data_IF_746666588340
#
_entry.id   IF_746666588340
#
_cell.length_a   1.000
_cell.length_b   1.000
_cell.length_c   1.000
_cell.angle_alpha   90.00
_cell.angle_beta   90.00
_cell.angle_gamma   90.00
#
_symmetry.space_group_name_H-M   'P 1'
#
loop_
_entity.id
_entity.type
_entity.pdbx_description
1 polymer ?
#
# COMPACT_ATOMS: atom_id res chain seq x y z
N UNK A 1 41.98 -9.05 11.78
CA UNK A 1 40.94 -9.98 11.41
C UNK A 1 41.59 -11.27 11.27
N UNK A 2 41.87 -12.58 12.42
CA UNK A 2 42.47 -13.82 12.46
C UNK A 2 41.36 -14.77 11.52
N UNK A 3 42.00 -15.42 11.01
CA UNK A 3 41.25 -16.53 10.22
C UNK A 3 40.12 -17.66 10.54
N UNK A 4 40.49 -17.22 12.11
CA UNK A 4 39.27 -18.19 13.15
C UNK A 4 37.87 -17.19 13.63
N UNK A 5 38.24 -16.19 12.37
CA UNK A 5 36.60 -15.74 12.94
C UNK A 5 35.65 -15.77 11.68
N UNK A 6 35.69 -16.93 10.82
CA UNK A 6 35.22 -17.11 9.66
C UNK A 6 34.71 -18.63 10.04
N UNK A 7 34.08 -19.00 10.11
CA UNK A 7 33.78 -20.29 9.57
C UNK A 7 33.25 -20.59 8.21
N UNK A 8 32.97 -21.43 7.81
CA UNK A 8 33.03 -22.51 6.57
C UNK A 8 32.18 -21.51 5.60
N UNK A 9 32.69 -20.97 4.22
CA UNK A 9 32.03 -20.15 3.63
C UNK A 9 32.41 -18.41 3.63
N UNK A 10 32.69 -18.12 4.79
CA UNK A 10 33.55 -16.67 5.10
C UNK A 10 32.42 -15.92 5.74
N UNK A 11 31.43 -16.57 6.49
CA UNK A 11 30.74 -15.71 7.23
C UNK A 11 31.60 -16.26 8.60
N UNK A 12 31.29 -14.50 8.91
CA UNK A 12 31.62 -13.91 10.75
C UNK A 12 30.84 -15.21 11.73
N UNK A 13 31.65 -15.75 12.76
CA UNK A 13 31.01 -16.43 13.81
C UNK A 13 29.81 -16.15 14.39
N UNK A 14 29.93 -14.38 14.84
CA UNK A 14 28.37 -13.43 15.06
C UNK A 14 27.28 -13.89 14.54
N UNK A 15 27.19 -13.94 12.92
CA UNK A 15 26.58 -14.35 11.91
C UNK A 15 25.91 -15.21 11.68
N UNK A 16 26.74 -16.23 12.06
CA UNK A 16 26.65 -17.96 12.63
C UNK A 16 25.50 -18.22 13.69
N UNK A 17 25.73 -17.31 14.89
CA UNK A 17 24.94 -17.69 16.11
C UNK A 17 23.61 -16.84 15.74
N UNK A 18 23.42 -15.47 15.19
CA UNK A 18 22.25 -15.39 14.35
C UNK A 18 21.78 -16.08 13.70
N UNK A 19 22.36 -16.46 12.81
CA UNK A 19 21.80 -17.75 11.47
C UNK A 19 21.03 -19.36 13.08
N UNK A 20 21.65 -19.68 13.41
CA UNK A 20 21.18 -20.65 14.53
C UNK A 20 20.49 -20.09 15.23
N UNK A 21 20.67 -19.27 15.78
CA UNK A 21 18.91 -18.51 16.39
C UNK A 21 17.51 -18.45 15.44
N UNK A 22 17.96 -18.15 14.10
CA UNK A 22 16.75 -17.81 13.34
C UNK A 22 15.92 -19.32 12.70
N UNK A 23 17.35 -20.28 12.46
CA UNK A 23 17.15 -21.67 12.32
C UNK A 23 15.76 -22.45 13.83
N UNK A 24 16.61 -22.31 14.58
CA UNK A 24 15.57 -22.37 15.53
C UNK A 24 14.34 -21.61 15.62
N UNK A 25 14.03 -20.39 15.68
CA UNK A 25 13.10 -19.77 15.53
C UNK A 25 12.48 -20.39 14.46
N UNK A 26 12.82 -20.49 13.51
CA UNK A 26 12.13 -21.24 11.52
C UNK A 26 12.01 -22.09 12.13
N UNK A 27 12.25 -23.38 12.88
CA UNK A 27 12.05 -24.92 13.61
C UNK A 27 10.86 -24.64 14.34
N UNK A 28 10.93 -23.53 15.49
CA UNK A 28 9.99 -23.19 16.45
C UNK A 28 8.37 -22.94 15.63
N UNK A 29 8.59 -21.75 14.44
CA UNK A 29 7.91 -21.66 13.87
C UNK A 29 6.86 -22.68 12.73
N UNK A 30 7.85 -24.04 12.31
CA UNK A 30 7.65 -24.30 11.87
C UNK A 30 6.88 -25.96 12.48
N UNK A 31 7.66 -26.49 13.82
CA UNK A 31 6.56 -26.88 15.12
C UNK A 31 5.38 -26.01 15.54
N UNK A 32 4.93 -25.44 15.59
CA UNK A 32 3.64 -24.61 15.78
C UNK A 32 2.71 -24.90 14.74
N UNK A 33 3.21 -25.00 13.48
CA UNK A 33 2.55 -25.24 12.01
C UNK A 33 2.21 -26.57 11.92
N UNK A 34 3.19 -27.59 12.55
CA UNK A 34 3.07 -28.78 12.66
C UNK A 34 2.34 -29.25 13.84
N UNK A 35 2.07 -28.44 15.29
CA UNK A 35 2.01 -29.08 16.56
C UNK A 35 0.23 -28.44 17.07
N UNK A 36 0.36 -27.40 16.52
CA UNK A 36 -0.77 -26.42 16.77
C UNK A 36 -1.14 -25.76 15.46
N UNK A 37 -1.98 -26.10 14.77
CA UNK A 37 -1.91 -25.40 12.94
C UNK A 37 -2.60 -23.80 13.38
N UNK A 38 -2.35 -23.04 13.76
CA UNK A 38 -2.49 -21.45 14.38
C UNK A 38 -3.93 -21.15 12.78
N UNK A 39 -2.58 -21.01 12.02
CA UNK A 39 -2.80 -20.32 10.66
C UNK A 39 -3.92 -21.28 9.55
N UNK A 40 -3.08 -22.36 10.00
CA UNK A 40 -4.11 -23.80 9.39
C UNK A 40 -5.62 -23.92 9.44
N UNK A 41 -5.59 -23.32 11.24
CA UNK A 41 -7.00 -23.91 11.63
C UNK A 41 -8.00 -21.97 11.71
N UNK A 42 -6.87 -21.08 12.14
CA UNK A 42 -7.68 -20.02 11.18
C UNK A 42 -8.31 -19.92 10.05
N UNK A 43 -7.42 -20.80 8.88
CA UNK A 43 -7.61 -20.66 7.35
C UNK A 43 -8.96 -21.76 7.19
N UNK A 44 -9.58 -22.22 8.08
CA UNK A 44 -10.36 -23.31 8.20
C UNK A 44 -11.85 -22.79 8.94
N UNK A 45 -11.72 -21.18 9.82
CA UNK A 45 -13.02 -20.80 9.84
C UNK A 45 -13.61 -19.88 8.86
N UNK A 46 -14.26 -19.33 9.31
CA UNK A 46 -15.01 -18.32 8.61
C UNK A 46 -14.38 -17.28 8.37
N UNK A 47 -14.34 -16.68 6.94
CA UNK A 47 -13.80 -15.13 7.17
C UNK A 47 -14.41 -14.48 7.22
N UNK A 48 -13.91 -13.05 7.84
CA UNK A 48 -14.37 -12.22 8.32
C UNK A 48 -14.78 -11.38 7.41
N UNK A 49 -15.94 -10.51 7.08
CA UNK A 49 -15.90 -9.53 6.46
C UNK A 49 -15.45 -8.66 5.76
N UNK A 50 -14.66 -8.27 6.57
CA UNK A 50 -13.32 -7.51 6.45
C UNK A 50 -12.39 -7.76 5.48
N UNK A 51 -11.87 -8.90 5.69
CA UNK A 51 -11.38 -9.70 4.57
C UNK A 51 -12.25 -9.56 2.92
N UNK A 52 -13.27 -9.89 3.27
CA UNK A 52 -13.68 -10.38 2.18
C UNK A 52 -14.22 -9.09 1.37
N UNK A 53 -14.36 -8.13 1.73
CA UNK A 53 -14.69 -6.79 1.49
C UNK A 53 -13.34 -6.11 0.89
N UNK A 54 -12.00 -6.47 1.42
CA UNK A 54 -10.82 -6.03 0.96
C UNK A 54 -10.27 -6.86 -0.03
N UNK A 55 -10.95 -7.94 -0.80
CA UNK A 55 -10.38 -8.66 -1.89
C UNK A 55 -11.79 -8.44 -2.97
N UNK A 56 -12.46 -7.95 -2.76
CA UNK A 56 -13.60 -7.21 -3.58
C UNK A 56 -14.94 -8.20 -3.42
N UNK A 57 -15.32 -9.04 -2.45
CA UNK A 57 -16.77 -9.47 -1.63
C UNK A 57 -16.67 -10.84 -2.53
N UNK A 58 -14.91 -11.60 -2.51
CA UNK A 58 -14.41 -13.22 -3.15
C UNK A 58 -15.18 -13.76 -1.80
N UNK A 59 -15.64 -14.88 -1.93
CA UNK A 59 -16.33 -16.06 -0.63
C UNK A 59 -15.06 -17.09 -1.03
N UNK A 60 -14.25 -16.89 -0.25
CA UNK A 60 -13.18 -17.46 0.83
C UNK A 60 -13.96 -18.78 1.63
N UNK A 61 -13.48 -20.16 0.82
CA UNK A 61 -13.48 -21.10 1.84
C UNK A 61 -12.17 -22.07 1.55
N UNK A 62 -12.01 -22.57 2.88
CA UNK A 62 -10.72 -23.83 2.98
C UNK A 62 -10.98 -24.46 1.69
N UNK A 63 -9.84 -24.53 0.93
CA UNK A 63 -9.73 -25.31 0.00
C UNK A 63 -8.25 -25.08 -0.89
N UNK A 64 -8.06 -25.72 -2.14
CA UNK A 64 -6.71 -25.46 -2.24
C UNK A 64 -6.30 -24.19 -2.74
N UNK A 65 -7.43 -23.18 -3.34
CA UNK A 65 -6.84 -21.65 -3.36
C UNK A 65 -6.95 -20.82 -2.18
N UNK A 66 -7.50 -21.52 -0.67
CA UNK A 66 -7.67 -20.99 0.41
C UNK A 66 -7.04 -21.73 1.60
N UNK A 67 -5.88 -22.13 1.43
CA UNK A 67 -5.08 -22.81 2.34
C UNK A 67 -4.90 -22.13 3.71
N UNK A 68 -4.69 -20.82 3.56
CA UNK A 68 -3.89 -20.32 4.60
C UNK A 68 -4.51 -18.74 4.78
N UNK A 69 -5.25 -17.95 5.81
CA UNK A 69 -5.75 -16.88 5.54
C UNK A 69 -5.50 -15.84 5.31
N UNK A 70 -5.62 -14.75 4.55
CA UNK A 70 -5.05 -13.62 4.12
C UNK A 70 -4.31 -12.84 4.83
N UNK A 71 -3.10 -12.33 4.86
CA UNK A 71 -2.44 -11.54 5.42
C UNK A 71 -2.92 -9.96 6.13
N UNK A 72 -4.33 -9.63 5.94
CA UNK A 72 -5.09 -8.77 6.15
C UNK A 72 -5.78 -8.96 7.21
N UNK A 73 -5.78 -10.45 7.60
CA UNK A 73 -6.92 -11.04 8.37
C UNK A 73 -6.42 -10.60 9.99
N UNK A 74 -7.05 -9.74 10.49
CA UNK A 74 -6.68 -9.00 11.93
C UNK A 74 -6.56 -10.34 12.66
N UNK A 75 -6.98 -11.33 13.15
CA UNK A 75 -7.13 -12.19 13.75
C UNK A 75 -5.53 -13.25 13.93
N UNK A 76 -4.93 -13.03 12.66
CA UNK A 76 -3.43 -13.76 12.45
C UNK A 76 -2.36 -12.98 13.35
N UNK A 77 -2.52 -11.74 13.64
CA UNK A 77 -1.56 -11.27 14.29
C UNK A 77 -1.78 -11.50 16.00
N UNK A 78 -3.28 -11.42 16.52
CA UNK A 78 -3.23 -12.52 17.93
C UNK A 78 -2.98 -13.75 17.88
N UNK A 79 -3.25 -14.57 17.02
CA UNK A 79 -3.20 -16.26 17.00
C UNK A 79 -1.73 -16.53 17.03
N UNK A 80 -1.07 -16.10 15.51
CA UNK A 80 0.10 -16.20 15.15
C UNK A 80 1.14 -16.24 16.61
N UNK A 81 1.02 -14.35 16.74
CA UNK A 81 2.14 -13.99 17.30
C UNK A 81 2.03 -14.62 18.99
N UNK A 82 1.04 -15.10 19.26
CA UNK A 82 0.78 -15.71 20.68
C UNK A 82 0.94 -16.86 20.79
N UNK A 83 1.02 -17.89 19.80
CA UNK A 83 1.82 -19.30 19.25
C UNK A 83 3.17 -19.19 19.25
N UNK A 84 3.69 -18.46 18.36
CA UNK A 84 5.36 -17.71 18.48
C UNK A 84 5.22 -17.83 19.23
N UNK A 85 5.62 -16.99 20.36
CA UNK A 85 5.68 -16.94 22.01
C UNK A 85 5.43 -17.72 22.73
N UNK A 86 4.45 -18.57 22.58
CA UNK A 86 4.57 -19.60 23.24
C UNK A 86 5.37 -20.72 23.57
N UNK A 87 5.45 -20.91 22.09
CA UNK A 87 6.61 -21.70 21.81
C UNK A 87 7.99 -21.48 21.96
N UNK A 88 8.22 -20.20 21.56
CA UNK A 88 9.51 -19.37 22.12
C UNK A 88 9.79 -19.40 23.59
N UNK A 89 9.25 -19.32 24.59
CA UNK A 89 9.16 -20.34 25.46
C UNK A 89 9.29 -21.37 26.00
N UNK A 90 8.76 -21.90 25.85
CA UNK A 90 8.56 -23.75 26.02
C UNK A 90 10.04 -24.60 25.09
N UNK A 91 10.51 -23.57 24.05
CA UNK A 91 12.05 -24.28 23.59
C UNK A 91 13.08 -23.42 24.36
N UNK A 92 12.94 -22.57 25.18
CA UNK A 92 13.57 -21.81 26.04
C UNK A 92 14.37 -20.79 24.91
N UNK A 93 14.15 -20.25 23.79
CA UNK A 93 15.01 -19.60 22.57
C UNK A 93 14.21 -17.94 22.88
N UNK A 94 13.45 -17.54 24.09
CA UNK A 94 12.41 -16.49 23.77
C UNK A 94 13.67 -15.91 25.45
N UNK A 95 13.75 -14.32 24.69
CA UNK A 95 14.84 -13.49 25.86
C UNK A 95 13.91 -13.04 27.09
N UNK A 96 12.80 -13.41 26.87
CA UNK A 96 12.03 -12.71 27.89
C UNK A 96 10.64 -13.96 28.03
N UNK A 97 10.01 -14.33 29.04
CA UNK A 97 9.25 -14.80 29.44
C UNK A 97 8.26 -14.37 29.55
N UNK A 98 7.10 -13.88 28.88
CA UNK A 98 5.82 -12.87 28.94
C UNK A 98 4.48 -13.90 29.68
N UNK A 99 4.09 -12.99 29.82
CA UNK A 99 2.38 -13.63 30.26
C UNK A 99 1.70 -13.77 29.02
N UNK A 100 1.24 -14.96 28.37
CA UNK A 100 0.67 -14.93 27.44
C UNK A 100 -0.34 -14.08 27.07
N UNK A 101 -1.59 -14.48 28.11
CA UNK A 101 -2.85 -13.94 28.43
C UNK A 101 -2.81 -12.10 28.19
N UNK A 102 -1.94 -11.54 29.12
CA UNK A 102 -1.33 -10.65 28.84
C UNK A 102 -1.07 -9.93 27.37
N UNK A 103 0.29 -10.68 27.30
CA UNK A 103 -0.16 -10.57 25.61
C UNK A 103 -0.45 -10.28 24.71
N UNK A 104 -1.93 -11.05 24.61
CA UNK A 104 -2.70 -11.49 23.57
C UNK A 104 -3.79 -10.26 23.86
N UNK A 105 -4.16 -9.82 25.22
CA UNK A 105 -5.08 -8.54 25.54
C UNK A 105 -4.49 -7.47 24.93
N UNK A 106 -2.73 -7.28 24.77
CA UNK A 106 -2.11 -5.87 24.79
C UNK A 106 -2.03 -6.32 23.16
N UNK A 107 -2.02 -7.03 22.26
CA UNK A 107 -2.62 -7.29 20.57
C UNK A 107 -3.64 -6.79 20.44
N UNK A 108 -4.59 -7.26 20.97
CA UNK A 108 -5.97 -7.17 20.73
C UNK A 108 -6.20 -5.45 20.98
N UNK A 109 -5.67 -4.25 21.98
CA UNK A 109 -5.16 -3.18 22.39
C UNK A 109 -5.10 -2.91 21.16
N UNK A 110 -3.97 -3.31 20.48
CA UNK A 110 -3.44 -2.32 19.54
C UNK A 110 -4.16 -2.30 18.07
N UNK A 111 -4.84 -3.58 17.64
CA UNK A 111 -5.87 -3.59 16.73
C UNK A 111 -6.54 -2.67 17.11
N UNK A 112 -7.03 -2.59 18.37
CA UNK A 112 -8.51 -1.41 18.54
C UNK A 112 -8.30 -0.22 18.13
N UNK A 113 -6.80 0.16 18.79
CA UNK A 113 -6.13 1.56 18.34
C UNK A 113 -5.90 2.13 17.19
N UNK A 114 -5.72 1.15 16.22
CA UNK A 114 -5.55 1.37 14.70
C UNK A 114 -6.65 1.58 13.80
N UNK A 115 -8.18 0.19 14.70
CA UNK A 115 -9.21 0.55 14.14
C UNK A 115 -9.81 1.53 14.15
N UNK A 116 -9.33 2.40 15.63
CA UNK A 116 -10.33 3.80 15.91
C UNK A 116 -9.22 4.85 15.18
N UNK A 117 -8.06 5.04 14.98
CA UNK A 117 -7.38 5.84 14.49
C UNK A 117 -7.51 5.61 12.53
N UNK A 118 -8.06 4.97 11.83
CA UNK A 118 -8.42 4.65 10.72
C UNK A 118 -9.43 5.03 10.83
N UNK A 119 -10.83 4.80 11.73
CA UNK A 119 -11.68 5.25 12.11
C UNK A 119 -12.19 7.15 11.60
N UNK A 120 -11.30 7.72 12.86
CA UNK A 120 -10.95 9.28 12.55
C UNK A 120 -10.52 9.47 11.60
N UNK A 121 -9.74 8.94 10.80
CA UNK A 121 -9.08 9.38 9.53
C UNK A 121 -10.42 9.47 8.63
N UNK A 122 -10.81 8.07 8.45
CA UNK A 122 -12.26 8.47 7.61
C UNK A 122 -12.75 9.46 7.12
N UNK A 123 -13.58 9.67 8.54
CA UNK A 123 -14.46 10.40 9.61
C UNK A 123 -13.81 11.98 8.60
N UNK A 124 -12.60 12.55 9.01
CA UNK A 124 -12.56 13.24 8.63
C UNK A 124 -11.82 13.56 6.39
N UNK A 125 -11.48 12.68 6.45
CA UNK A 125 -11.57 12.20 4.98
C UNK A 125 -13.35 12.34 4.59
N UNK A 126 -14.36 12.25 4.99
CA UNK A 126 -15.61 12.25 4.53
C UNK A 126 -15.86 13.73 4.79
N UNK A 127 -15.90 14.72 5.38
CA UNK A 127 -15.92 16.04 5.85
C UNK A 127 -14.94 16.89 4.61
N UNK A 128 -14.17 16.86 4.60
CA UNK A 128 -13.14 17.24 3.31
C UNK A 128 -13.41 17.04 2.01
N UNK A 129 -13.46 15.41 1.22
CA UNK A 129 -13.55 15.31 0.31
C UNK A 129 -13.00 15.67 -0.69
N UNK A 130 -11.85 15.04 -0.25
CA UNK A 130 -10.50 15.70 -1.23
C UNK A 130 -10.65 15.05 -2.81
N UNK A 131 -10.26 15.61 -3.55
CA UNK A 131 -9.96 15.15 -5.00
C UNK A 131 -8.94 14.63 -5.45
N UNK A 132 -8.40 13.39 -5.22
CA UNK A 132 -8.08 12.37 -5.24
C UNK A 132 -7.46 12.12 -6.83
N UNK A 133 -6.54 12.51 -7.80
CA UNK A 133 -5.67 11.65 -9.15
C UNK A 133 -5.34 10.61 -8.76
N UNK A 134 -5.55 9.70 -9.57
CA UNK A 134 -5.08 8.43 -9.84
C UNK A 134 -4.65 8.46 -11.04
N UNK A 135 -3.06 8.44 -11.71
CA UNK A 135 -2.78 8.38 -13.02
C UNK A 135 -3.01 7.22 -13.75
N UNK A 136 -2.87 6.13 -12.68
CA UNK A 136 -2.94 4.52 -13.56
C UNK A 136 -4.50 4.09 -13.62
N UNK A 137 -5.33 5.09 -14.31
CA UNK A 137 -6.70 5.54 -14.31
C UNK A 137 -7.41 3.73 -14.74
N UNK A 138 -7.10 3.30 -15.77
CA UNK A 138 -7.45 1.76 -16.03
C UNK A 138 -6.91 0.58 -15.58
N UNK A 139 -6.06 0.85 -14.04
CA UNK A 139 -5.79 -0.60 -13.59
C UNK A 139 -7.05 -0.91 -12.48
N UNK A 140 -7.17 -2.01 -12.72
CA UNK A 140 -8.08 -3.31 -11.99
C UNK A 140 -7.92 -2.62 -10.08
N UNK A 141 -7.18 -2.45 -9.39
CA UNK A 141 -7.00 -2.29 -8.24
C UNK A 141 -7.19 -0.74 -8.17
N UNK A 142 -7.30 0.10 -8.86
CA UNK A 142 -7.12 1.42 -8.20
C UNK A 142 -8.90 1.67 -8.53
N UNK A 143 -9.45 0.87 -10.06
CA UNK A 143 -10.62 0.77 -10.39
C UNK A 143 -11.46 0.76 -8.95
N UNK A 144 -11.03 -0.65 -8.31
CA UNK A 144 -12.19 -0.68 -6.75
C UNK A 144 -11.63 -0.08 -5.62
N UNK A 145 -10.53 0.90 -6.03
CA UNK A 145 -10.17 1.58 -4.64
C UNK A 145 -11.08 2.51 -4.74
N UNK A 146 -11.46 3.42 -6.31
CA UNK A 146 -11.95 4.45 -6.49
C UNK A 146 -12.96 4.36 -5.97
N UNK A 147 -13.89 3.28 -7.00
CA UNK A 147 -14.87 3.02 -6.05
C UNK A 147 -15.56 3.30 -4.71
N UNK A 148 -15.11 2.34 -4.05
CA UNK A 148 -15.03 2.22 -2.73
C UNK A 148 -14.69 3.48 -1.92
N UNK A 149 -14.01 4.03 -2.31
CA UNK A 149 -13.68 5.99 -1.87
C UNK A 149 -14.93 7.06 -1.93
N UNK A 150 -15.34 6.75 -3.96
CA UNK A 150 -17.04 7.41 -4.05
C UNK A 150 -17.76 6.68 -3.63
N UNK A 151 -17.91 5.81 -3.47
CA UNK A 151 -19.53 4.83 -3.13
C UNK A 151 -19.51 5.54 -1.09
N UNK A 152 -18.12 5.24 -0.66
CA UNK A 152 -18.22 6.14 0.69
C UNK A 152 -18.36 7.22 0.91
N UNK A 153 -17.61 8.21 0.28
CA UNK A 153 -17.86 9.43 -0.16
C UNK A 153 -16.75 10.07 0.97
N UNK A 154 -15.73 9.12 0.81
CA UNK A 154 -14.21 9.65 1.51
C UNK A 154 -13.54 10.84 0.86
N UNK A 155 -13.61 10.43 -0.51
CA UNK A 155 -12.82 11.24 -1.59
C UNK A 155 -14.24 11.17 -3.08
N UNK A 156 -13.26 12.48 -3.66
CA UNK A 156 -13.65 12.36 -4.98
C UNK A 156 -12.90 11.75 -6.18
N UNK A 157 -12.96 10.55 -6.18
CA UNK A 157 -11.56 10.33 -7.13
C UNK A 157 -11.79 10.82 -8.93
N UNK A 158 -10.57 11.03 -9.03
CA UNK A 158 -10.10 11.56 -10.54
C UNK A 158 -9.33 10.67 -11.34
N UNK A 159 -10.03 9.59 -12.20
CA UNK A 159 -9.00 9.00 -12.78
C UNK A 159 -8.83 9.72 -14.28
N UNK A 160 -7.53 9.40 -14.60
CA UNK A 160 -6.56 9.73 -15.65
C UNK A 160 -6.62 8.77 -16.85
N UNK A 161 -6.70 8.91 -18.23
CA UNK A 161 -6.53 8.06 -19.36
C UNK A 161 -7.74 8.45 -20.45
N UNK A 162 -8.02 6.81 -21.34
CA UNK A 162 -8.68 7.45 -22.49
C UNK A 162 -10.22 6.78 -21.63
N UNK A 163 -10.82 8.02 -21.56
CA UNK A 163 -12.36 7.36 -21.15
C UNK A 163 -12.81 5.99 -21.73
N UNK A 164 -13.10 5.87 -22.47
CA UNK A 164 -13.59 5.10 -23.36
C UNK A 164 -13.24 3.53 -23.00
N UNK A 165 -11.78 3.54 -22.13
CA UNK A 165 -10.61 2.33 -21.83
C UNK A 165 -11.16 2.15 -20.37
N UNK A 166 -11.48 3.45 -19.77
CA UNK A 166 -11.51 3.09 -18.04
C UNK A 166 -13.21 2.87 -18.36
N UNK A 167 -14.01 3.16 -18.94
CA UNK A 167 -15.33 2.79 -18.80
C UNK A 167 -15.48 1.32 -19.18
N UNK A 168 -15.22 0.80 -20.12
CA UNK A 168 -14.78 -0.66 -20.41
C UNK A 168 -14.82 -1.55 -19.16
N UNK A 169 -13.30 -1.10 -18.75
CA UNK A 169 -12.79 -1.55 -17.77
C UNK A 169 -13.46 -1.93 -16.38
N UNK A 170 -14.37 -0.60 -16.16
CA UNK A 170 -15.61 -0.44 -15.10
C UNK A 170 -16.80 -1.85 -15.24
N UNK A 171 -17.22 -1.83 -16.48
CA UNK A 171 -18.25 -2.56 -17.27
C UNK A 171 -16.99 -4.16 -16.91
N UNK A 172 -16.74 -4.51 -17.34
CA UNK A 172 -15.70 -5.90 -17.08
C UNK A 172 -15.77 -6.29 -15.71
N UNK A 173 -15.41 -5.63 -15.05
CA UNK A 173 -15.59 -6.05 -13.54
C UNK A 173 -16.49 -5.76 -12.85
N UNK A 174 -17.87 -5.34 -13.45
CA UNK A 174 -19.21 -5.18 -12.65
C UNK A 174 -19.09 -3.95 -11.72
N UNK A 175 -18.45 -3.32 -12.15
CA UNK A 175 -18.43 -1.36 -11.02
C UNK A 175 -19.10 -0.40 -11.53
N UNK A 176 -19.60 0.40 -10.75
CA UNK A 176 -20.32 1.69 -10.73
C UNK A 176 -18.98 2.98 -11.01
N UNK A 177 -19.18 3.74 -12.09
CA UNK A 177 -18.22 5.19 -12.15
C UNK A 177 -19.07 5.96 -11.69
N UNK A 178 -19.94 5.39 -10.51
CA UNK A 178 -20.98 6.85 -10.17
C UNK A 178 -19.87 7.75 -8.97
N UNK A 179 -20.26 9.20 -9.19
CA UNK A 179 -19.14 9.78 -8.48
C UNK A 179 -17.74 10.14 -8.41
N UNK A 180 -17.96 8.96 -10.07
CA UNK A 180 -15.95 9.22 -10.18
C UNK A 180 -15.67 10.11 -11.50
N UNK A 181 -14.92 10.77 -11.44
CA UNK A 181 -14.53 12.10 -12.59
C UNK A 181 -13.11 11.21 -13.50
N UNK A 182 -13.45 11.36 -14.59
CA UNK A 182 -12.68 10.16 -16.14
C UNK A 182 -11.99 11.53 -16.70
N UNK A 183 -10.84 12.08 -16.96
CA UNK A 183 -10.38 12.99 -17.40
C UNK A 183 -8.95 12.43 -18.43
N UNK A 184 -9.56 12.52 -19.46
CA UNK A 184 -8.31 12.30 -20.96
C UNK A 184 -7.41 13.09 -21.03
N UNK A 185 -5.91 13.12 -20.99
CA UNK A 185 -5.19 13.88 -20.70
C UNK A 185 -5.14 14.40 -22.43
N UNK A 186 -5.31 13.39 -23.05
CA UNK A 186 -5.18 13.82 -24.45
C UNK A 186 -6.42 14.94 -25.03
N UNK A 187 -7.76 15.01 -24.27
CA UNK A 187 -8.75 15.66 -24.63
C UNK A 187 -9.13 16.20 -24.10
N UNK A 188 -8.28 16.64 -23.30
CA UNK A 188 -8.61 17.67 -21.68
C UNK A 188 -8.38 19.40 -22.19
N UNK A 189 -9.38 20.03 -22.58
CA UNK A 189 -8.87 21.35 -22.05
C UNK A 189 -7.86 22.05 -21.62
N UNK A 190 -7.81 21.81 -20.31
CA UNK A 190 -6.39 21.80 -19.34
C UNK A 190 -5.11 21.71 -20.24
N UNK A 191 -4.67 20.55 -21.13
CA UNK A 191 -3.70 20.32 -21.53
C UNK A 191 -2.43 21.44 -21.84
N UNK A 192 -2.90 22.10 -22.89
CA UNK A 192 -2.07 23.10 -23.08
C UNK A 192 -1.45 24.42 -22.33
N UNK A 193 -2.57 24.57 -21.46
CA UNK A 193 -2.28 25.56 -20.38
C UNK A 193 -1.20 24.87 -19.07
N UNK A 194 -1.64 23.51 -18.75
CA UNK A 194 -0.49 22.98 -18.03
C UNK A 194 0.93 22.69 -19.07
N UNK A 195 0.74 22.37 -20.13
CA UNK A 195 2.33 22.75 -21.06
C UNK A 195 2.41 23.90 -20.86
N UNK A 196 1.65 24.77 -21.15
CA UNK A 196 2.76 26.34 -21.29
C UNK A 196 3.42 26.24 -19.50
N UNK A 197 2.31 26.19 -18.78
CA UNK A 197 3.05 26.19 -16.96
C UNK A 197 4.04 25.46 -16.99
N UNK A 198 3.84 24.00 -17.33
CA UNK A 198 5.32 23.57 -17.11
C UNK A 198 6.51 23.59 -18.04
N UNK A 199 6.16 24.20 -19.60
CA UNK A 199 6.93 25.25 -20.11
C UNK A 199 7.68 26.09 -19.22
N UNK A 200 6.94 27.26 -18.59
CA UNK A 200 7.70 28.08 -18.22
C UNK A 200 8.85 28.09 -16.95
N UNK A 201 8.17 27.07 -15.87
CA UNK A 201 8.50 26.61 -14.90
C UNK A 201 10.36 26.14 -15.12
N UNK A 202 10.28 25.23 -16.70
CA UNK A 202 11.53 24.87 -16.82
C UNK A 202 11.97 24.80 -17.62
N UNK A 203 12.13 25.90 -18.52
CA UNK A 203 12.52 26.74 -19.54
C UNK A 203 13.96 26.65 -19.61
N UNK A 204 14.38 27.09 -18.02
CA UNK A 204 15.92 27.63 -17.78
C UNK A 204 16.52 26.44 -17.71
N UNK A 205 15.70 25.13 -17.22
CA UNK A 205 16.81 23.80 -17.34
C UNK A 205 16.53 22.57 -18.47
N UNK A 206 16.51 23.78 -19.88
CA UNK A 206 16.53 23.50 -21.15
C UNK A 206 15.32 22.07 -21.60
N UNK A 207 13.95 22.44 -21.25
CA UNK A 207 12.53 22.09 -21.36
C UNK A 207 12.60 23.32 -22.73
N UNK A 208 11.65 22.31 -23.56
CA UNK A 208 11.36 22.81 -24.97
C UNK A 208 10.10 23.00 -24.82
N UNK A 209 8.76 23.63 -25.83
CA UNK A 209 7.30 23.68 -25.79
C UNK A 209 7.12 22.01 -26.12
N UNK A 210 7.74 21.74 -27.00
CA UNK A 210 7.29 20.13 -27.70
C UNK A 210 7.11 19.06 -26.77
N UNK A 211 7.93 19.36 -25.98
CA UNK A 211 8.58 18.27 -24.77
C UNK A 211 7.50 18.48 -23.86
N UNK A 212 6.88 19.98 -23.36
CA UNK A 212 5.86 20.07 -22.29
C UNK A 212 4.89 19.63 -22.39
N UNK A 213 4.39 19.64 -23.77
CA UNK A 213 3.00 19.24 -24.64
C UNK A 213 3.23 17.73 -24.67
N UNK A 214 4.08 17.47 -24.85
CA UNK A 214 4.35 15.40 -24.90
C UNK A 214 4.39 15.10 -23.73
N UNK A 215 5.07 15.55 -22.59
CA UNK A 215 4.65 15.66 -21.36
C UNK A 215 3.19 15.58 -20.61
N UNK A 216 2.62 16.15 -21.18
CA UNK A 216 0.98 16.56 -20.65
C UNK A 216 0.38 15.77 -21.37
N UNK A 217 0.23 14.87 -22.35
CA UNK A 217 -0.33 13.45 -22.77
C UNK A 217 0.34 12.17 -21.80
N UNK A 218 1.01 12.17 -20.67
CA UNK A 218 1.64 11.39 -19.49
C UNK A 218 1.11 11.82 -18.80
N UNK A 219 -0.43 10.42 -18.18
CA UNK A 219 -1.34 10.90 -16.94
C UNK A 219 -0.41 11.21 -15.79
N UNK A 220 0.50 10.62 -15.47
CA UNK A 220 1.26 10.88 -14.10
C UNK A 220 2.20 12.38 -14.55
N UNK A 221 2.29 13.02 -15.47
CA UNK A 221 2.80 13.98 -15.16
C UNK A 221 1.23 15.73 -15.24
N UNK A 222 0.80 15.05 -16.15
CA UNK A 222 -0.97 15.88 -16.20
C UNK A 222 -1.56 15.92 -14.75
N UNK A 223 -1.25 14.75 -14.02
CA UNK A 223 -2.19 14.29 -12.64
C UNK A 223 -1.22 15.24 -11.61
N UNK A 224 0.06 15.00 -11.78
CA UNK A 224 0.87 16.39 -10.68
C UNK A 224 0.81 17.49 -11.06
N UNK A 225 0.50 17.65 -12.80
CA UNK A 225 -0.07 19.58 -13.17
C UNK A 225 -1.17 19.93 -12.57
N UNK A 226 -2.43 18.91 -12.58
CA UNK A 226 -3.44 19.08 -11.65
C UNK A 226 -3.55 19.17 -10.27
N UNK A 227 -2.59 18.35 -9.42
CA UNK A 227 -2.01 19.16 -7.76
C UNK A 227 -1.72 20.42 -7.89
N UNK A 228 -0.30 20.42 -9.22
CA UNK A 228 0.25 21.77 -8.76
C UNK A 228 -0.43 22.90 -9.16
N UNK A 229 -1.71 22.99 -9.89
CA UNK A 229 -2.47 24.14 -10.11
C UNK A 229 -3.54 23.89 -9.69
N UNK A 230 -4.12 23.07 -8.39
CA UNK A 230 -5.76 22.93 -7.57
C UNK A 230 -6.47 22.35 -8.17
N UNK A 231 -6.36 22.20 -9.15
CA UNK A 231 -7.49 21.34 -9.82
C UNK A 231 -7.49 19.50 -8.70
N UNK A 232 -6.87 19.42 -8.48
CA UNK A 232 -7.05 17.83 -7.58
C UNK A 232 -5.99 18.52 -6.04
N UNK A 233 -6.55 17.84 -5.18
CA UNK A 233 -5.62 18.15 -3.94
C UNK A 233 -4.89 17.15 -3.23
N UNK A 234 -4.73 15.64 -3.97
CA UNK A 234 -3.84 14.38 -3.97
C UNK A 234 -3.91 13.61 -4.80
N UNK A 235 -2.16 13.13 -5.41
CA UNK A 235 -2.61 12.03 -6.23
C UNK A 235 -1.87 11.27 -5.36
N UNK A 236 -2.31 9.47 -6.20
CA UNK A 236 -2.29 8.81 -5.63
C UNK A 236 -1.47 7.98 -6.83
N UNK A 237 -0.34 7.33 -7.29
CA UNK A 237 0.19 6.88 -8.30
C UNK A 237 1.70 6.18 -7.71
N UNK A 238 2.11 4.93 -8.70
CA UNK A 238 3.11 4.11 -8.79
C UNK A 238 2.84 2.77 -8.34
N UNK A 239 1.48 2.43 -8.80
CA UNK A 239 1.20 0.72 -8.57
C UNK A 239 1.99 -0.04 -9.62
N UNK A 240 1.74 0.59 -10.68
CA UNK A 240 2.56 -0.05 -11.65
C UNK A 240 4.15 0.30 -11.99
N UNK A 241 3.88 1.71 -12.14
CA UNK A 241 5.48 2.37 -11.98
C UNK A 241 6.36 2.29 -10.87
N UNK A 242 7.90 2.12 -11.27
CA UNK A 242 8.81 2.28 -10.21
C UNK A 242 8.87 3.26 -9.41
N UNK A 243 8.93 3.02 -8.33
CA UNK A 243 9.18 4.50 -7.73
C UNK A 243 10.08 5.49 -7.81
N UNK A 244 11.12 5.32 -7.87
CA UNK A 244 12.38 6.34 -8.67
C UNK A 244 11.84 7.07 -9.71
N UNK A 245 10.74 6.25 -10.71
CA UNK A 245 10.07 6.74 -11.72
C UNK A 245 8.74 8.00 -11.53
N UNK A 246 8.66 7.27 -10.61
CA UNK A 246 7.55 8.17 -10.47
C UNK A 246 7.69 9.49 -9.72
N UNK A 247 8.67 9.35 -8.48
CA UNK A 247 9.24 10.30 -7.35
C UNK A 247 10.10 11.43 -8.60
N UNK A 248 10.82 11.00 -9.12
CA UNK A 248 11.44 11.67 -9.97
C UNK A 248 10.63 12.45 -10.99
N UNK A 249 9.38 12.47 -11.41
CA UNK A 249 8.44 12.84 -12.36
C UNK A 249 7.62 14.00 -11.39
N UNK A 250 7.88 13.82 -10.13
CA UNK A 250 6.73 14.35 -9.09
C UNK A 250 7.94 15.96 -8.34
N UNK A 251 8.94 15.53 -8.36
CA UNK A 251 10.40 16.88 -8.18
C UNK A 251 10.57 17.50 -9.19
N UNK A 252 10.16 16.79 -10.42
CA UNK A 252 10.12 17.96 -11.51
C UNK A 252 9.00 19.05 -11.62
N UNK A 253 7.47 18.51 -11.50
CA UNK A 253 6.73 19.12 -11.17
C UNK A 253 6.22 20.04 -10.00
N UNK A 254 6.48 19.41 -8.83
CA UNK A 254 5.87 20.16 -7.95
C UNK A 254 7.48 20.77 -6.98
N UNK A 255 8.55 19.63 -6.63
CA UNK A 255 9.44 19.81 -6.23
C UNK A 255 9.84 19.73 -4.86
N UNK A 256 10.07 20.31 -3.97
CA UNK A 256 10.49 20.52 -2.35
C UNK A 256 9.90 21.75 -1.95
N UNK A 257 9.05 21.78 -1.01
CA UNK A 257 8.63 22.98 0.17
C UNK A 257 10.21 23.90 0.21
N UNK A 258 9.78 25.08 -0.13
CA UNK A 258 10.83 25.94 0.25
C UNK A 258 11.79 25.77 1.54
N UNK A 259 13.42 25.85 1.27
CA UNK A 259 13.73 25.39 2.37
C UNK A 259 13.94 24.14 2.55
N UNK A 260 13.49 23.40 2.12
CA UNK A 260 13.81 21.76 1.86
C UNK A 260 15.17 21.34 1.14
N UNK A 261 15.26 20.85 1.82
CA UNK A 261 16.85 20.31 0.58
C UNK A 261 16.51 18.44 0.37
N UNK A 262 16.11 17.83 1.05
CA UNK A 262 15.40 16.44 1.22
C UNK A 262 14.38 15.97 1.49
N UNK A 263 14.32 14.82 0.44
CA UNK A 263 12.56 14.13 0.82
C UNK A 263 12.93 13.20 1.51
N UNK A 264 11.98 12.88 2.85
CA UNK A 264 11.77 11.68 3.62
C UNK A 264 10.30 11.29 3.03
N UNK A 265 10.63 9.92 3.18
CA UNK A 265 9.26 8.77 3.13
C UNK A 265 9.05 8.66 4.58
N UNK A 266 7.77 8.57 4.66
CA UNK A 266 7.04 7.84 6.12
C UNK A 266 6.28 7.34 5.83
N UNK A 267 6.26 5.79 6.13
CA UNK A 267 5.59 4.63 6.35
C UNK A 267 4.38 5.09 7.93
N UNK A 268 3.15 5.02 7.44
CA UNK A 268 2.42 4.94 8.98
C UNK A 268 2.12 3.53 8.93
N UNK A 269 2.38 2.79 10.24
CA UNK A 269 1.69 1.27 10.57
C UNK A 269 0.53 1.43 11.58
N UNK A 270 -0.46 1.23 11.48
CA UNK A 270 -1.42 1.49 12.13
C UNK A 270 -1.36 -0.16 13.27
#
# INVERSE_FOLDING_TARGET
RTAADTAEGGIPSKLLGERAAIDRLATATRTTLDGEPALADLGREEVVDEVSRAYGYEHFSFGPEYLLPKPIDPRILVRESSAVARMGIEQGVARQVLDLEAYQENLIVRIGTGRETMRRLIVMARREQPRVVFPEGTHETVLRAASVLADEGIARPILLGHEEAIRNAFEELGLEAAGITIADPDRSARRDAYAEQYFQMRRRRGAMKTTAIDRMRQPDYFGAMMLRSGDADMMISGYAAHYAESLRMILRVIGTAPGVRRISTHYMVL
#
